data_IF_924210364349
#
_entry.id   IF_924210364349
#
_cell.length_a   1.000
_cell.length_b   1.000
_cell.length_c   1.000
_cell.angle_alpha   90.00
_cell.angle_beta   90.00
_cell.angle_gamma   90.00
#
_symmetry.space_group_name_H-M   'P 1'
#
loop_
_entity.id
_entity.type
_entity.pdbx_description
1 polymer ?
#
# COMPACT_ATOMS: atom_id res chain seq x y z
N UNK A 1 -27.31 50.16 21.28
CA UNK A 1 -28.05 49.82 19.89
C UNK A 1 -27.90 48.13 20.05
N UNK A 2 -28.99 47.34 19.79
CA UNK A 2 -29.24 46.31 20.22
C UNK A 2 -29.14 45.76 18.55
N UNK A 3 -28.34 44.70 18.01
CA UNK A 3 -29.66 43.65 17.41
C UNK A 3 -28.38 42.12 17.41
N UNK A 4 -29.21 41.31 17.01
CA UNK A 4 -29.06 39.82 17.76
C UNK A 4 -28.10 39.05 17.05
N UNK A 5 -28.69 37.65 17.85
CA UNK A 5 -27.56 36.31 17.10
C UNK A 5 -28.65 35.84 16.17
N UNK A 6 -28.02 35.40 15.38
CA UNK A 6 -28.72 34.32 14.49
C UNK A 6 -27.83 32.68 14.29
N UNK A 7 -28.21 31.72 15.03
CA UNK A 7 -28.18 30.10 15.28
C UNK A 7 -28.38 29.70 13.91
N UNK A 8 -28.32 28.29 13.42
CA UNK A 8 -28.56 27.82 12.70
C UNK A 8 -27.71 26.22 12.88
N UNK A 9 -28.74 25.63 13.17
CA UNK A 9 -28.31 23.83 13.11
C UNK A 9 -28.80 23.46 12.23
N UNK A 10 -27.81 22.75 11.39
CA UNK A 10 -28.15 22.04 10.03
C UNK A 10 -28.64 20.54 10.71
N UNK A 11 -29.88 20.33 10.54
CA UNK A 11 -30.44 19.38 10.53
C UNK A 11 -30.32 17.58 9.68
N UNK A 12 -29.89 16.72 10.10
CA UNK A 12 -29.33 15.94 9.59
C UNK A 12 -31.03 15.15 8.92
N UNK A 13 -31.06 14.74 7.47
CA UNK A 13 -31.88 14.19 7.19
C UNK A 13 -31.72 12.62 6.03
N UNK A 14 -31.77 11.81 7.20
CA UNK A 14 -31.63 10.09 7.07
C UNK A 14 -33.13 10.37 5.91
N UNK A 15 -32.90 9.76 4.63
CA UNK A 15 -33.57 8.64 4.29
C UNK A 15 -33.73 7.32 3.74
N UNK A 16 -34.47 6.70 4.47
CA UNK A 16 -34.33 5.00 3.96
C UNK A 16 -35.48 4.70 2.37
N UNK A 17 -35.00 4.22 1.94
CA UNK A 17 -36.20 2.98 2.03
C UNK A 17 -36.77 2.51 0.88
N UNK A 18 -36.65 1.63 -0.33
CA UNK A 18 -37.51 0.97 -0.91
C UNK A 18 -37.97 1.25 -1.99
N UNK A 19 -37.58 0.29 -3.19
CA UNK A 19 -38.50 0.39 -4.62
C UNK A 19 -37.55 -0.44 -5.14
N UNK A 20 -37.50 -2.12 -5.15
CA UNK A 20 -37.29 -3.09 -5.97
C UNK A 20 -38.44 -3.19 -7.03
N UNK A 21 -38.43 -2.34 -8.35
CA UNK A 21 -39.44 -3.10 -9.15
C UNK A 21 -39.01 -3.65 -10.31
N UNK A 22 -39.05 -4.71 -10.42
CA UNK A 22 -38.34 -5.69 -11.66
C UNK A 22 -39.59 -5.65 -12.71
N UNK A 23 -39.54 -5.31 -13.70
CA UNK A 23 -40.63 -4.94 -14.57
C UNK A 23 -39.52 -5.68 -16.32
N UNK A 24 -40.28 -6.95 -16.09
CA UNK A 24 -40.05 -7.70 -17.14
C UNK A 24 -40.88 -7.50 -18.25
N UNK A 25 -40.47 -6.71 -19.52
CA UNK A 25 -41.18 -6.62 -20.60
C UNK A 25 -40.79 -7.30 -21.71
N UNK A 26 -41.59 -8.40 -21.77
CA UNK A 26 -41.03 -9.22 -23.25
C UNK A 26 -42.36 -8.78 -24.30
N UNK A 27 -41.02 -7.85 -25.31
CA UNK A 27 -41.83 -7.49 -26.69
C UNK A 27 -41.93 -8.38 -27.97
N UNK A 28 -42.84 -8.74 -28.46
CA UNK A 28 -42.81 -9.82 -29.59
C UNK A 28 -43.68 -9.18 -30.32
N UNK A 29 -43.30 -8.58 -31.81
CA UNK A 29 -43.97 -8.40 -32.89
C UNK A 29 -45.26 -7.82 -33.22
N UNK A 30 -45.07 -7.36 -34.46
CA UNK A 30 -46.45 -6.68 -35.75
C UNK A 30 -46.18 -5.02 -35.36
N UNK A 31 -46.00 -4.15 -36.24
CA UNK A 31 -45.88 -5.02 -37.70
C UNK A 31 -47.72 -4.03 -38.21
N UNK A 32 -47.32 -2.59 -39.18
CA UNK A 32 -48.24 -2.00 -39.86
C UNK A 32 -47.39 -0.66 -40.89
N UNK A 33 -47.23 -0.85 -42.14
CA UNK A 33 -47.66 -0.43 -43.26
C UNK A 33 -47.57 0.85 -43.53
N UNK A 34 -47.28 1.86 -44.49
CA UNK A 34 -47.79 1.94 -46.00
C UNK A 34 -47.07 3.49 -46.66
N UNK A 35 -47.28 3.37 -47.74
CA UNK A 35 -46.36 3.93 -48.75
C UNK A 35 -45.88 3.25 -49.88
N UNK A 36 -46.24 2.82 -50.79
CA UNK A 36 -46.97 3.59 -52.20
C UNK A 36 -46.72 4.21 -52.99
N UNK A 37 -46.45 3.61 -54.25
CA UNK A 37 -45.82 4.90 -55.36
C UNK A 37 -45.14 4.28 -56.63
N UNK A 38 -46.57 3.69 -57.30
CA UNK A 38 -46.17 3.18 -58.43
C UNK A 38 -44.81 3.64 -59.62
N UNK A 39 -44.20 3.42 -60.63
CA UNK A 39 -45.14 2.18 -61.64
C UNK A 39 -43.70 1.89 -62.30
N UNK A 40 -44.05 0.52 -62.83
CA UNK A 40 -43.54 0.47 -64.72
C UNK A 40 -42.16 0.20 -64.65
N UNK A 41 -41.44 -0.64 -65.15
CA UNK A 41 -40.81 -0.88 -66.25
C UNK A 41 -40.70 -2.41 -66.23
N UNK A 42 -41.22 -3.01 -67.50
CA UNK A 42 -41.49 -4.63 -67.34
C UNK A 42 -40.31 -5.11 -67.75
N UNK A 43 -40.55 -6.69 -67.28
CA UNK A 43 -40.33 -8.11 -67.54
C UNK A 43 -38.61 -8.61 -68.94
N UNK A 44 -37.87 -9.12 -67.71
CA UNK A 44 -37.04 -9.83 -67.71
C UNK A 44 -37.14 -11.02 -66.91
N UNK A 45 -37.60 -12.40 -67.17
CA UNK A 45 -37.38 -13.40 -66.04
C UNK A 45 -36.38 -14.19 -66.96
N UNK A 46 -35.10 -13.63 -65.65
CA UNK A 46 -33.83 -14.41 -65.61
C UNK A 46 -34.09 -15.40 -64.10
N UNK A 47 -33.98 -16.79 -64.23
CA UNK A 47 -33.34 -17.59 -63.27
C UNK A 47 -33.15 -17.09 -61.72
N UNK A 48 -33.76 -17.29 -60.62
CA UNK A 48 -33.14 -16.47 -59.24
C UNK A 48 -31.88 -16.90 -59.24
N UNK A 49 -30.57 -15.61 -59.13
CA UNK A 49 -29.50 -15.95 -58.51
C UNK A 49 -29.61 -16.90 -57.61
N UNK A 50 -28.58 -18.19 -57.70
CA UNK A 50 -28.12 -19.56 -56.47
C UNK A 50 -28.44 -18.99 -55.76
N UNK A 51 -28.53 -18.99 -54.19
CA UNK A 51 -28.14 -18.31 -52.91
C UNK A 51 -26.56 -18.60 -53.11
N UNK A 52 -26.20 -17.24 -52.84
CA UNK A 52 -24.44 -17.48 -52.73
C UNK A 52 -23.94 -17.72 -51.27
N UNK A 53 -24.13 -19.35 -51.28
CA UNK A 53 -23.32 -19.88 -50.49
C UNK A 53 -22.29 -18.70 -49.70
N UNK A 54 -22.69 -18.09 -48.37
CA UNK A 54 -21.33 -17.51 -48.07
C UNK A 54 -20.67 -18.50 -47.13
N UNK A 55 -19.31 -18.90 -47.72
CA UNK A 55 -18.35 -19.53 -47.13
C UNK A 55 -17.65 -19.37 -45.83
N UNK A 56 -18.25 -19.88 -45.07
CA UNK A 56 -18.11 -19.63 -43.54
C UNK A 56 -16.60 -19.03 -43.68
N UNK A 57 -16.63 -18.05 -42.63
CA UNK A 57 -15.08 -17.44 -42.76
C UNK A 57 -14.28 -18.55 -41.98
N UNK A 58 -12.50 -18.81 -42.26
CA UNK A 58 -12.18 -19.82 -41.49
C UNK A 58 -11.77 -19.17 -40.54
N UNK A 59 -12.30 -20.10 -39.52
CA UNK A 59 -12.40 -19.95 -37.75
C UNK A 59 -10.39 -20.01 -37.79
N UNK A 60 -10.61 -18.95 -37.06
CA UNK A 60 -9.29 -18.78 -36.93
C UNK A 60 -8.53 -20.03 -35.88
N UNK A 61 -7.31 -20.07 -36.30
CA UNK A 61 -6.48 -20.84 -35.62
C UNK A 61 -5.97 -20.79 -34.12
N UNK A 62 -6.65 -21.63 -33.15
CA UNK A 62 -6.95 -21.42 -31.76
C UNK A 62 -5.19 -20.53 -31.39
N UNK A 63 -4.42 -21.43 -31.71
CA UNK A 63 -2.71 -20.70 -31.09
C UNK A 63 -2.79 -19.80 -31.54
N UNK A 64 -3.11 -18.65 -32.71
CA UNK A 64 -3.19 -17.25 -33.15
C UNK A 64 -3.87 -16.77 -32.34
N UNK A 65 -5.13 -17.23 -32.18
CA UNK A 65 -6.73 -16.78 -31.64
C UNK A 65 -5.47 -16.55 -30.08
N UNK A 66 -4.81 -17.00 -29.35
CA UNK A 66 -4.80 -16.94 -28.13
C UNK A 66 -3.46 -16.20 -27.84
N UNK A 67 -2.29 -16.12 -28.67
CA UNK A 67 -1.35 -15.44 -29.10
C UNK A 67 -2.03 -13.88 -29.06
N UNK A 68 -3.07 -13.12 -29.82
CA UNK A 68 -3.50 -11.95 -29.55
C UNK A 68 -4.64 -12.01 -28.26
N UNK A 69 -5.05 -12.82 -27.67
CA UNK A 69 -5.46 -12.17 -26.76
C UNK A 69 -4.35 -12.04 -25.33
N UNK A 70 -3.38 -12.86 -25.25
CA UNK A 70 -2.11 -12.63 -24.76
C UNK A 70 -1.62 -11.34 -25.08
N UNK A 71 -1.38 -11.00 -25.95
CA UNK A 71 -0.74 -9.46 -26.01
C UNK A 71 -1.69 -8.19 -25.77
N UNK A 72 -2.86 -8.49 -26.03
CA UNK A 72 -4.14 -7.95 -25.31
C UNK A 72 -4.00 -7.97 -23.79
N UNK A 73 -4.00 -9.27 -23.33
CA UNK A 73 -4.11 -8.95 -21.63
C UNK A 73 -2.56 -8.45 -20.85
N UNK A 74 -0.99 -9.05 -21.97
CA UNK A 74 -0.41 -8.19 -21.54
C UNK A 74 0.21 -6.81 -21.41
N UNK A 75 -0.47 -5.81 -22.79
CA UNK A 75 -0.84 -4.10 -22.63
C UNK A 75 -1.35 -3.90 -21.84
N UNK A 76 -2.28 -4.56 -20.84
CA UNK A 76 -3.31 -3.48 -19.88
C UNK A 76 -2.29 -4.03 -18.43
N UNK A 77 -1.28 -4.49 -18.66
CA UNK A 77 -0.71 -5.76 -17.18
C UNK A 77 -0.95 -6.55 -17.00
N UNK A 78 -2.08 -7.89 -17.43
CA UNK A 78 -2.67 -8.70 -17.07
C UNK A 78 -1.54 -9.79 -17.55
N UNK A 79 -0.37 -10.25 -16.61
CA UNK A 79 0.51 -11.15 -17.59
C UNK A 79 -0.11 -12.40 -17.21
N UNK A 80 -0.29 -12.91 -15.76
CA UNK A 80 -0.80 -13.90 -15.59
C UNK A 80 -1.87 -14.41 -16.24
N UNK A 81 -2.82 -13.88 -16.82
CA UNK A 81 -3.97 -14.52 -17.33
C UNK A 81 -3.58 -14.62 -18.79
N UNK A 82 -2.31 -13.80 -19.52
CA UNK A 82 -1.88 -13.79 -20.61
C UNK A 82 -1.24 -15.11 -20.54
N UNK A 83 -0.10 -15.31 -20.04
CA UNK A 83 0.08 -16.89 -19.39
C UNK A 83 -0.47 -18.01 -19.96
N UNK A 84 -1.36 -17.74 -18.35
CA UNK A 84 -2.56 -19.06 -18.59
C UNK A 84 -3.00 -18.86 -19.83
N UNK A 85 -3.61 -18.31 -20.75
CA UNK A 85 -4.13 -18.41 -21.76
C UNK A 85 -3.49 -18.83 -22.85
N UNK A 86 -1.77 -18.89 -23.18
CA UNK A 86 -1.03 -18.98 -24.15
C UNK A 86 -1.22 -20.97 -23.47
N UNK A 87 -0.75 -21.15 -22.46
CA UNK A 87 -0.59 -22.68 -21.89
C UNK A 87 -2.21 -24.08 -21.97
N UNK A 88 -3.14 -22.80 -22.26
CA UNK A 88 -4.62 -23.43 -22.17
C UNK A 88 -4.48 -23.95 -23.84
N UNK A 89 -3.78 -23.08 -24.52
CA UNK A 89 -3.61 -23.60 -26.03
C UNK A 89 -2.38 -24.75 -26.62
N UNK A 90 -1.94 -24.98 -25.98
CA UNK A 90 -0.58 -26.04 -25.71
C UNK A 90 0.76 -24.72 -26.23
N UNK A 91 0.73 -23.77 -25.54
CA UNK A 91 2.00 -22.81 -26.22
C UNK A 91 2.96 -22.86 -24.79
N UNK A 92 3.09 -23.90 -24.00
CA UNK A 92 3.98 -23.50 -22.67
C UNK A 92 4.85 -22.63 -22.86
N UNK A 93 5.69 -22.89 -23.57
CA UNK A 93 6.85 -21.89 -23.80
C UNK A 93 6.73 -20.79 -24.28
N UNK A 94 5.76 -20.75 -24.29
CA UNK A 94 5.27 -19.07 -24.93
C UNK A 94 4.69 -18.40 -23.74
N UNK A 95 3.92 -19.04 -22.60
CA UNK A 95 3.35 -19.00 -21.38
C UNK A 95 4.74 -18.86 -20.44
N UNK A 96 5.78 -19.56 -20.48
CA UNK A 96 6.65 -19.33 -19.74
C UNK A 96 7.44 -18.03 -19.93
N UNK A 97 7.81 -17.52 -20.89
CA UNK A 97 8.15 -16.17 -21.30
C UNK A 97 7.34 -15.10 -21.74
N UNK A 98 6.26 -15.39 -21.16
CA UNK A 98 5.46 -14.57 -20.80
C UNK A 98 5.27 -13.91 -19.42
N UNK A 99 5.68 -15.20 -18.46
CA UNK A 99 5.48 -14.76 -17.16
C UNK A 99 6.75 -14.18 -16.89
N UNK A 100 7.95 -14.64 -17.17
CA UNK A 100 9.35 -13.99 -17.35
C UNK A 100 8.98 -12.24 -17.66
N UNK A 101 8.36 -12.80 -18.65
CA UNK A 101 8.49 -10.59 -19.41
C UNK A 101 7.34 -9.96 -18.23
N UNK A 102 6.43 -10.42 -17.69
CA UNK A 102 6.03 -9.80 -16.79
C UNK A 102 6.14 -9.65 -15.33
N UNK A 103 7.00 -10.85 -14.74
CA UNK A 103 7.54 -10.33 -13.99
C UNK A 103 8.64 -9.05 -13.79
N UNK A 104 9.33 -8.87 -14.97
CA UNK A 104 10.78 -8.08 -15.21
C UNK A 104 9.39 -6.86 -15.06
N UNK A 105 8.91 -6.76 -15.69
CA UNK A 105 7.96 -5.41 -16.06
C UNK A 105 7.05 -4.75 -14.90
N UNK A 106 6.62 -6.08 -13.70
CA UNK A 106 6.04 -5.96 -12.32
C UNK A 106 7.19 -4.99 -11.95
N UNK A 107 8.32 -6.36 -11.56
CA UNK A 107 9.42 -5.78 -10.86
C UNK A 107 10.12 -4.30 -11.05
N UNK A 108 9.75 -3.49 -12.10
CA UNK A 108 10.33 -2.53 -12.98
C UNK A 108 9.39 -1.15 -12.15
N UNK A 109 8.18 -1.76 -12.81
CA UNK A 109 6.76 -0.33 -11.93
C UNK A 109 7.38 -0.78 -10.47
N UNK A 110 7.51 -1.96 -9.40
CA UNK A 110 7.45 -1.99 -8.08
C UNK A 110 8.94 -0.78 -7.95
N UNK A 111 10.06 -1.17 -8.24
CA UNK A 111 11.08 -0.32 -8.01
C UNK A 111 10.54 1.51 -8.33
N UNK A 112 10.05 1.41 -9.25
CA UNK A 112 9.85 3.03 -9.50
C UNK A 112 8.67 3.47 -8.27
N UNK A 113 7.72 2.63 -7.90
CA UNK A 113 6.73 2.98 -6.97
C UNK A 113 7.43 3.01 -5.56
N UNK A 114 8.49 2.38 -5.38
CA UNK A 114 9.23 1.93 -4.21
C UNK A 114 10.21 3.45 -3.76
N UNK A 115 10.30 3.72 -4.93
CA UNK A 115 11.84 5.46 -5.59
C UNK A 115 10.26 6.70 -4.66
N UNK A 116 9.15 6.26 -5.57
CA UNK A 116 8.57 7.07 -5.10
C UNK A 116 7.47 7.54 -3.41
N UNK A 117 7.90 6.39 -2.59
CA UNK A 117 7.84 5.92 -1.25
C UNK A 117 6.33 5.48 -1.73
N UNK A 118 5.82 4.95 -2.63
CA UNK A 118 4.66 4.15 -2.41
C UNK A 118 4.23 2.70 -2.35
N UNK A 119 4.77 2.88 -1.46
CA UNK A 119 5.13 1.33 -0.76
C UNK A 119 4.17 -0.12 -0.51
N UNK A 120 2.66 0.52 -0.62
CA UNK A 120 1.58 -0.24 -1.21
C UNK A 120 1.89 -0.87 -2.00
N UNK A 121 2.13 0.38 -3.20
CA UNK A 121 1.60 -0.08 -4.34
C UNK A 121 3.10 -0.78 -4.78
N UNK A 122 3.81 -0.58 -4.27
CA UNK A 122 5.27 -1.51 -4.49
C UNK A 122 5.26 -3.04 -4.07
N UNK A 123 5.04 -3.01 -3.03
CA UNK A 123 4.61 -4.41 -2.25
C UNK A 123 3.62 -5.06 -2.87
N UNK A 124 2.34 -4.77 -3.41
CA UNK A 124 1.63 -4.91 -4.51
C UNK A 124 1.79 -5.72 -5.79
N UNK A 125 2.83 -4.55 -6.32
CA UNK A 125 3.17 -5.34 -7.95
C UNK A 125 4.83 -6.25 -7.96
N UNK A 126 5.29 -6.07 -6.57
CA UNK A 126 6.58 -6.95 -6.25
C UNK A 126 5.80 -8.31 -6.03
N UNK A 127 4.60 -8.42 -5.39
CA UNK A 127 4.10 -9.73 -4.94
C UNK A 127 3.58 -10.24 -6.58
N UNK A 128 3.19 -9.53 -7.37
CA UNK A 128 2.24 -10.22 -8.49
C UNK A 128 3.37 -10.84 -9.73
N UNK A 129 4.66 -9.77 -9.44
CA UNK A 129 5.86 -9.90 -9.92
C UNK A 129 7.06 -11.13 -9.54
N UNK A 130 6.40 -11.80 -8.30
CA UNK A 130 7.13 -13.30 -7.21
C UNK A 130 6.05 -14.13 -7.74
N UNK A 131 4.64 -13.66 -7.65
CA UNK A 131 3.75 -15.43 -8.46
C UNK A 131 4.61 -15.33 -10.01
N UNK A 132 4.37 -15.06 -10.73
CA UNK A 132 5.29 -14.81 -12.01
C UNK A 132 5.98 -15.71 -11.78
N UNK A 133 7.34 -14.79 -11.49
CA UNK A 133 8.37 -15.61 -11.28
C UNK A 133 9.53 -15.03 -10.29
N UNK A 134 9.87 -16.00 -9.43
CA UNK A 134 10.39 -15.52 -7.98
C UNK A 134 12.04 -15.26 -8.47
N UNK A 135 12.90 -14.30 -7.85
CA UNK A 135 13.75 -13.33 -8.07
C UNK A 135 14.81 -13.24 -6.77
N UNK A 136 15.74 -12.98 -6.58
CA UNK A 136 16.38 -12.36 -5.95
C UNK A 136 16.57 -10.50 -5.72
N UNK A 137 15.98 -10.23 -6.79
CA UNK A 137 15.71 -8.73 -6.79
C UNK A 137 14.27 -8.73 -6.63
N UNK A 138 13.29 -9.08 -6.66
CA UNK A 138 11.87 -9.34 -6.15
C UNK A 138 11.71 -9.37 -4.79
N UNK A 139 13.30 -10.01 -4.08
CA UNK A 139 12.99 -10.45 -2.79
C UNK A 139 13.61 -9.23 -1.86
N UNK A 140 14.30 -8.17 -2.65
CA UNK A 140 15.24 -6.77 -2.24
C UNK A 140 14.10 -6.31 -2.35
N UNK A 141 13.30 -5.96 -3.65
CA UNK A 141 12.25 -5.01 -3.29
C UNK A 141 10.98 -4.73 -2.62
N UNK A 142 10.47 -6.17 -2.36
CA UNK A 142 9.87 -6.41 -1.46
C UNK A 142 10.23 -6.34 0.30
N UNK A 143 11.23 -6.44 0.73
CA UNK A 143 11.61 -6.13 1.87
C UNK A 143 11.96 -4.68 2.08
N UNK A 144 12.46 -3.39 0.96
CA UNK A 144 11.90 -2.54 1.20
C UNK A 144 10.68 -1.66 1.12
N UNK A 145 9.81 -2.26 0.32
CA UNK A 145 8.34 -2.12 0.58
C UNK A 145 8.05 -2.17 2.01
N UNK A 146 8.33 -3.14 2.68
CA UNK A 146 7.85 -4.04 4.19
C UNK A 146 8.76 -2.83 4.82
N UNK A 147 9.51 -2.82 5.04
CA UNK A 147 10.20 -1.83 5.80
C UNK A 147 9.74 -0.27 5.60
N UNK A 148 9.31 0.31 4.07
CA UNK A 148 8.70 1.49 4.23
C UNK A 148 7.11 1.38 4.53
N UNK A 149 6.70 0.53 4.53
CA UNK A 149 5.48 0.26 5.31
C UNK A 149 5.41 0.37 6.59
N UNK A 150 5.99 -0.01 7.64
CA UNK A 150 6.63 0.03 9.01
C UNK A 150 6.75 0.91 9.32
N UNK A 151 7.89 1.71 8.98
CA UNK A 151 8.52 3.29 9.17
C UNK A 151 7.07 4.01 8.92
N UNK A 152 6.84 4.07 7.88
CA UNK A 152 5.00 5.08 7.95
C UNK A 152 4.04 4.52 9.22
N UNK A 153 4.12 3.24 9.34
CA UNK A 153 2.92 2.43 10.65
C UNK A 153 4.04 3.08 11.39
N UNK A 154 4.95 3.34 12.14
CA UNK A 154 6.20 3.48 13.41
C UNK A 154 5.66 4.72 13.70
N UNK A 155 5.54 5.98 12.48
CA UNK A 155 5.69 7.26 12.79
C UNK A 155 4.06 7.73 12.95
N UNK A 156 2.97 6.91 12.26
CA UNK A 156 1.22 6.55 12.85
C UNK A 156 1.29 6.57 14.31
N UNK A 157 2.07 5.55 14.98
CA UNK A 157 1.59 5.27 16.32
C UNK A 157 2.57 6.22 17.06
N UNK A 158 3.61 7.02 16.86
CA UNK A 158 4.40 8.02 17.63
C UNK A 158 3.21 9.36 17.67
N UNK A 159 2.72 9.72 16.52
CA UNK A 159 1.53 10.39 16.16
C UNK A 159 0.79 10.47 17.21
N UNK A 160 0.23 9.26 17.63
CA UNK A 160 -1.02 8.95 18.36
C UNK A 160 -0.49 8.70 20.06
N UNK A 161 0.86 8.45 19.90
CA UNK A 161 1.14 8.67 21.66
C UNK A 161 1.49 9.81 21.56
N UNK A 162 1.84 10.91 20.86
CA UNK A 162 1.80 12.38 20.97
C UNK A 162 0.58 13.07 21.25
N UNK A 163 -0.33 12.74 20.78
CA UNK A 163 -1.77 13.03 20.50
C UNK A 163 -2.21 12.73 22.09
N UNK A 164 -1.94 11.45 22.51
CA UNK A 164 -2.74 11.07 23.46
C UNK A 164 -2.06 11.65 25.21
N UNK A 165 -1.20 12.11 25.12
CA UNK A 165 -0.46 12.90 25.60
C UNK A 165 -0.75 14.29 25.89
N UNK A 166 -0.86 14.94 25.22
CA UNK A 166 -1.35 15.70 24.75
C UNK A 166 -3.40 16.58 25.25
N UNK A 167 -3.82 15.44 24.95
CA UNK A 167 -4.57 14.99 25.77
C UNK A 167 -5.10 14.63 27.47
N UNK A 168 -3.77 14.35 27.78
CA UNK A 168 -3.32 14.14 28.69
C UNK A 168 -3.29 15.64 29.64
N UNK A 169 -4.28 16.39 30.34
CA UNK A 169 -4.29 17.56 30.70
C UNK A 169 -3.63 18.18 31.93
N UNK A 170 -2.64 17.23 32.51
CA UNK A 170 -2.19 17.47 33.70
C UNK A 170 -0.78 18.60 33.45
N UNK A 171 -0.55 18.74 31.90
CA UNK A 171 0.39 19.83 32.09
C UNK A 171 0.27 20.89 31.29
N UNK A 172 -1.20 20.62 31.01
CA UNK A 172 -1.92 22.13 30.43
C UNK A 172 -2.47 23.23 31.91
N UNK A 173 -2.23 24.35 31.82
CA UNK A 173 -2.90 25.54 33.39
C UNK A 173 -4.45 25.64 32.83
N UNK A 174 -4.36 25.95 34.15
CA UNK A 174 -6.25 26.27 33.88
C UNK A 174 -6.87 26.82 33.32
N UNK A 175 -6.40 27.92 32.41
CA UNK A 175 -6.66 28.69 31.15
C UNK A 175 -7.25 27.67 30.43
N UNK A 176 -5.80 27.24 30.01
CA UNK A 176 -5.79 25.86 28.91
C UNK A 176 -6.93 24.93 29.01
N UNK A 177 -6.96 24.16 29.88
CA UNK A 177 -8.13 23.28 30.02
C UNK A 177 -9.69 24.04 30.44
N UNK A 178 -9.63 25.59 30.11
CA UNK A 178 -11.15 26.47 30.26
C UNK A 178 -11.31 26.08 29.02
N UNK A 179 -10.30 26.59 27.67
CA UNK A 179 -10.51 26.95 26.42
C UNK A 179 -10.91 25.26 25.41
N UNK A 180 -10.21 24.28 25.86
CA UNK A 180 -10.48 23.23 25.34
C UNK A 180 -11.93 22.47 26.11
N UNK A 181 -12.37 22.75 27.31
CA UNK A 181 -14.45 22.37 27.85
C UNK A 181 -15.12 23.22 27.01
N UNK A 182 -14.62 24.83 26.54
CA UNK A 182 -15.31 25.86 26.18
C UNK A 182 -15.43 25.63 24.46
N UNK A 183 -14.64 24.61 23.94
CA UNK A 183 -14.73 24.09 22.57
C UNK A 183 -13.69 24.61 21.85
N UNK A 184 -12.91 25.83 22.30
CA UNK A 184 -11.81 26.65 21.25
C UNK A 184 -10.77 25.72 20.72
N UNK A 185 -10.55 24.20 20.60
CA UNK A 185 -9.66 23.65 20.10
C UNK A 185 -8.46 23.34 21.21
N UNK A 186 -6.85 22.55 20.80
CA UNK A 186 -5.97 22.41 21.94
C UNK A 186 -4.99 23.34 21.88
N UNK A 187 -4.89 24.19 22.87
CA UNK A 187 -4.32 25.39 23.04
C UNK A 187 -3.06 25.00 22.97
N UNK A 188 -1.89 25.93 22.21
CA UNK A 188 -0.64 25.63 21.76
C UNK A 188 0.47 25.16 23.50
N UNK A 189 0.66 25.79 24.70
CA UNK A 189 1.07 25.49 25.90
C UNK A 189 0.84 23.99 26.52
N UNK A 190 0.15 23.02 26.05
CA UNK A 190 -0.37 21.47 25.96
C UNK A 190 0.29 20.99 25.21
N UNK A 191 1.01 21.49 24.23
CA UNK A 191 1.94 21.00 23.39
C UNK A 191 3.13 21.76 22.93
N UNK A 192 3.91 22.62 23.77
CA UNK A 192 5.07 22.84 23.68
C UNK A 192 6.08 22.12 23.39
N UNK A 193 5.96 21.14 24.85
CA UNK A 193 6.87 20.03 24.48
C UNK A 193 7.17 18.82 23.68
N UNK A 194 5.76 18.51 23.54
CA UNK A 194 5.52 17.93 22.38
C UNK A 194 5.98 18.23 20.71
N UNK A 195 6.00 19.69 20.41
CA UNK A 195 6.13 20.18 19.14
C UNK A 195 7.61 20.61 19.20
N UNK A 196 8.29 20.68 20.36
CA UNK A 196 9.97 20.66 20.63
C UNK A 196 10.65 19.15 20.22
N UNK A 197 10.21 18.37 20.93
CA UNK A 197 9.73 16.94 20.71
C UNK A 197 10.26 16.71 19.42
N UNK A 198 8.79 16.56 18.60
CA UNK A 198 8.94 16.46 17.16
C UNK A 198 9.68 17.03 16.49
N UNK A 199 9.71 18.62 16.60
CA UNK A 199 10.69 18.99 16.00
C UNK A 199 12.19 18.50 15.94
N UNK A 200 12.58 18.06 17.26
CA UNK A 200 14.19 17.18 17.24
C UNK A 200 13.87 15.99 16.14
N UNK A 201 12.99 15.60 16.48
CA UNK A 201 12.71 13.84 15.65
C UNK A 201 12.39 14.65 13.90
N UNK A 202 12.00 15.75 13.39
CA UNK A 202 12.09 16.21 12.23
C UNK A 202 13.57 16.82 11.48
N UNK A 203 14.05 17.49 13.08
CA UNK A 203 15.54 17.90 12.66
C UNK A 203 16.70 16.86 12.47
N UNK A 204 16.08 15.70 12.50
CA UNK A 204 17.24 14.43 12.45
C UNK A 204 17.44 14.17 11.17
N UNK A 205 18.67 14.42 10.21
CA UNK A 205 18.65 13.96 8.93
C UNK A 205 18.63 12.34 8.77
N UNK A 206 17.66 11.84 8.13
CA UNK A 206 17.44 10.64 7.55
C UNK A 206 18.65 9.45 7.75
N UNK A 207 19.24 9.50 8.77
CA UNK A 207 20.46 8.43 8.85
C UNK A 207 20.69 7.23 7.90
N UNK A 208 21.74 7.63 7.05
CA UNK A 208 22.00 5.93 6.04
C UNK A 208 23.12 5.41 6.72
N UNK A 209 22.94 4.33 7.50
CA UNK A 209 23.45 3.49 8.19
C UNK A 209 24.66 3.45 7.74
N UNK A 210 26.03 3.81 8.78
CA UNK A 210 27.65 3.81 8.63
C UNK A 210 27.55 3.89 10.37
N UNK A 211 27.92 2.72 11.35
CA UNK A 211 27.42 2.72 12.34
C UNK A 211 28.92 3.48 13.32
N UNK A 212 28.74 3.72 14.60
CA UNK A 212 29.41 4.16 15.73
C UNK A 212 28.76 3.06 16.80
N UNK A 213 29.36 2.32 17.24
CA UNK A 213 29.27 2.00 18.53
C UNK A 213 29.73 2.92 19.69
N UNK A 214 28.81 2.37 20.87
CA UNK A 214 28.87 3.20 21.81
C UNK A 214 30.00 3.51 22.52
N UNK A 215 30.46 4.56 22.66
CA UNK A 215 31.90 4.64 23.04
C UNK A 215 32.30 4.72 24.33
N UNK A 216 31.07 4.00 24.95
CA UNK A 216 31.35 4.06 26.38
C UNK A 216 32.10 2.36 26.63
N UNK A 217 31.88 1.54 25.65
CA UNK A 217 31.92 0.22 25.53
C UNK A 217 32.79 -0.51 24.58
N UNK A 218 33.79 -1.15 24.74
CA UNK A 218 34.54 -1.89 24.06
C UNK A 218 34.57 -3.08 24.03
N UNK A 219 34.87 -4.22 22.83
CA UNK A 219 34.17 -5.39 23.28
C UNK A 219 33.41 -5.67 22.03
N UNK A 220 32.17 -5.14 22.14
CA UNK A 220 31.22 -5.08 21.70
C UNK A 220 30.21 -4.26 21.19
N UNK A 221 29.35 -4.52 20.49
CA UNK A 221 29.40 -2.79 19.36
C UNK A 221 27.97 -2.80 20.34
N UNK A 222 27.13 -1.85 21.36
CA UNK A 222 26.57 -1.11 21.41
C UNK A 222 25.45 -0.17 21.02
N UNK A 223 24.47 0.32 20.17
CA UNK A 223 24.24 0.87 19.85
C UNK A 223 23.71 1.80 20.55
N UNK A 224 24.28 3.28 19.99
CA UNK A 224 24.01 4.60 21.07
C UNK A 224 22.38 5.12 21.81
N UNK A 225 21.62 4.41 19.91
CA UNK A 225 20.59 4.77 20.28
C UNK A 225 19.31 3.71 21.38
N UNK A 226 20.17 2.99 21.64
CA UNK A 226 19.18 1.91 22.31
C UNK A 226 18.69 3.05 23.64
N UNK A 227 17.50 2.80 24.31
CA UNK A 227 17.28 3.54 25.57
C UNK A 227 18.02 2.42 26.98
N UNK A 228 18.36 0.96 26.67
CA UNK A 228 18.44 0.29 27.60
C UNK A 228 19.38 -0.85 27.04
N UNK A 229 20.40 -1.67 28.06
CA UNK A 229 20.66 -2.37 27.27
C UNK A 229 20.96 -3.40 29.17
N UNK A 230 20.52 -4.68 28.71
CA UNK A 230 20.41 -5.75 29.69
C UNK A 230 21.97 -7.02 29.57
N UNK A 231 22.30 -7.98 31.29
CA UNK A 231 23.18 -8.94 30.48
C UNK A 231 22.54 -10.19 30.17
N UNK A 232 22.96 -10.27 28.67
CA UNK A 232 22.45 -11.46 28.21
C UNK A 232 22.42 -13.26 29.85
N UNK A 233 21.11 -13.63 29.85
CA UNK A 233 21.38 -14.76 30.79
C UNK A 233 20.63 -14.23 32.06
N UNK A 234 20.66 -12.95 32.13
CA UNK A 234 20.22 -12.27 33.38
C UNK A 234 18.58 -11.31 33.56
N UNK A 235 18.02 -11.06 34.25
CA UNK A 235 17.03 -11.01 34.82
C UNK A 235 15.57 -9.82 34.13
N UNK A 236 16.64 -8.76 33.25
CA UNK A 236 16.47 -7.68 33.00
C UNK A 236 15.63 -7.95 32.26
N UNK A 237 14.37 -6.97 31.93
CA UNK A 237 13.50 -6.30 31.00
C UNK A 237 13.86 -5.34 29.97
N UNK A 238 15.08 -4.68 29.47
CA UNK A 238 15.27 -4.38 29.04
C UNK A 238 15.57 -4.51 27.63
N UNK A 239 15.48 -3.50 26.04
CA UNK A 239 14.88 -4.01 25.11
C UNK A 239 15.80 -4.62 24.36
N UNK A 240 17.26 -3.96 24.50
CA UNK A 240 18.31 -5.49 24.22
C UNK A 240 19.11 -5.62 25.08
N UNK A 241 20.04 -6.61 24.67
CA UNK A 241 20.52 -8.05 25.54
C UNK A 241 22.25 -7.68 24.81
N UNK A 242 23.04 -7.75 25.85
CA UNK A 242 24.73 -7.86 25.17
C UNK A 242 25.21 -8.96 26.23
N UNK A 243 26.34 -9.87 25.62
CA UNK A 243 27.32 -11.08 26.36
C UNK A 243 28.22 -9.67 27.40
N UNK A 244 29.43 -10.41 27.80
CA UNK A 244 30.18 -9.81 28.06
C UNK A 244 30.67 -8.75 27.49
N UNK A 245 30.77 -7.25 28.35
CA UNK A 245 31.28 -6.41 27.35
C UNK A 245 32.68 -5.45 28.35
N UNK A 246 33.37 -4.48 27.84
CA UNK A 246 34.62 -3.84 28.47
C UNK A 246 33.86 -2.55 28.87
N UNK A 247 33.73 -2.41 29.81
CA UNK A 247 33.44 -1.18 29.76
C UNK A 247 34.35 -0.15 30.42
N UNK A 248 34.36 1.30 29.17
CA UNK A 248 35.80 2.01 28.93
C UNK A 248 35.54 3.17 29.16
N UNK A 249 34.44 3.53 29.91
CA UNK A 249 33.89 5.17 29.56
C UNK A 249 32.72 5.39 30.75
N UNK A 250 32.12 5.73 30.58
CA UNK A 250 30.78 5.81 31.59
C UNK A 250 29.44 4.69 31.64
N UNK A 251 28.91 4.34 32.39
CA UNK A 251 28.09 3.08 32.83
C UNK A 251 26.69 3.44 32.35
N UNK A 252 26.64 3.99 31.17
CA UNK A 252 24.95 4.81 31.19
C UNK A 252 23.65 3.67 30.99
N UNK A 253 24.60 2.23 30.93
CA UNK A 253 23.31 1.06 31.01
C UNK A 253 23.67 0.42 32.47
N UNK A 254 24.07 1.04 32.97
CA UNK A 254 24.51 -0.20 34.71
C UNK A 254 24.86 -1.41 34.36
N UNK A 255 25.68 -1.79 33.31
CA UNK A 255 25.79 -3.08 32.77
C UNK A 255 27.48 -3.58 33.84
N UNK A 256 28.25 -2.13 34.10
CA UNK A 256 29.12 -2.62 35.37
C UNK A 256 28.97 -2.52 36.97
N UNK A 257 28.56 -2.81 37.04
CA UNK A 257 27.75 -2.41 38.64
C UNK A 257 28.77 -1.84 39.55
N UNK A 258 29.70 -3.30 39.74
CA UNK A 258 30.97 -3.45 40.81
C UNK A 258 31.98 -2.67 40.22
N UNK A 259 31.72 -1.74 38.97
CA UNK A 259 33.09 -0.82 38.55
C UNK A 259 34.38 -1.31 38.05
N UNK A 260 34.68 -2.69 37.82
CA UNK A 260 35.61 -2.97 37.64
C UNK A 260 36.17 -2.86 36.35
N UNK A 261 35.45 -2.50 35.54
CA UNK A 261 35.69 -2.28 33.86
C UNK A 261 35.04 -3.49 32.73
N UNK A 262 34.63 -4.74 33.50
CA UNK A 262 33.86 -5.84 32.83
C UNK A 262 32.50 -5.85 33.04
N UNK A 263 31.91 -5.45 32.32
CA UNK A 263 30.48 -5.32 32.26
C UNK A 263 29.97 -6.93 32.13
N UNK A 264 28.57 -7.20 32.38
CA UNK A 264 28.12 -8.56 32.21
C UNK A 264 28.85 -9.45 32.34
N UNK A 265 29.93 -10.09 33.20
CA UNK A 265 30.18 -10.91 34.05
C UNK A 265 29.06 -12.16 33.94
N UNK A 266 29.95 -13.27 33.52
CA UNK A 266 29.29 -14.65 33.65
C UNK A 266 29.79 -14.99 35.18
N UNK A 267 28.93 -14.93 36.22
CA UNK A 267 29.62 -15.75 37.46
C UNK A 267 28.94 -17.34 37.73
#
# INVERSE_FOLDING_TARGET
>A
MRRPASSFPMRWAVLLGAGVLFLLMVGACAGSSDGSGDADRAASLGDPPAEATVSPAPTPDPARAARVAAKRLATRGHYAEAAEGLAAAGLDDEAERMERRGARALLRSARAALGKQRYARAKRLVTQSRSLHKTAASRTVLAGADAGIARVAAAARERRRLARIAHDQRTCSKAERRAVRDGAGTPPGCVAYAAEQAAEVEAEPADNGGGDCDPNYAGACLKPDSPDYDCAGGSGDGPDYTGPVQSVGDDPYDLDRDGDGLACETS
#
